data_IF_341734147989
#
_entry.id   IF_341734147989
#
_cell.length_a   1.000
_cell.length_b   1.000
_cell.length_c   1.000
_cell.angle_alpha   90.00
_cell.angle_beta   90.00
_cell.angle_gamma   90.00
#
_symmetry.space_group_name_H-M   'P 1'
#
loop_
_entity.id
_entity.type
_entity.pdbx_description
1 polymer ?
#
# COMPACT_ATOMS: atom_id res chain seq x y z
N UNK A 1 -34.36 -16.75 -7.47
CA UNK A 1 -33.69 -17.12 -6.49
C UNK A 1 -32.19 -16.19 -6.94
N UNK A 2 -31.34 -15.30 -5.71
CA UNK A 2 -30.83 -14.75 -6.48
C UNK A 2 -29.40 -15.68 -5.66
N UNK A 3 -28.53 -15.63 -6.87
CA UNK A 3 -27.74 -16.46 -6.64
C UNK A 3 -26.47 -15.33 -5.81
N UNK A 4 -26.38 -15.66 -4.56
CA UNK A 4 -25.05 -15.15 -4.11
C UNK A 4 -23.74 -15.92 -4.33
N UNK A 5 -23.05 -15.22 -5.60
CA UNK A 5 -21.87 -15.65 -5.85
C UNK A 5 -20.83 -15.33 -4.56
N UNK A 6 -20.88 -16.72 -4.21
CA UNK A 6 -19.68 -16.64 -2.79
C UNK A 6 -18.61 -16.23 -3.30
N UNK A 7 -17.90 -14.89 -2.90
CA UNK A 7 -16.75 -14.28 -3.49
C UNK A 7 -16.13 -14.59 -2.29
N UNK A 8 -14.54 -15.28 -2.74
CA UNK A 8 -13.88 -15.78 -1.21
C UNK A 8 -12.71 -14.91 -1.04
N UNK A 9 -13.14 -14.08 0.31
CA UNK A 9 -12.28 -12.90 0.76
C UNK A 9 -10.89 -13.23 0.85
N UNK A 10 -10.24 -12.29 0.39
CA UNK A 10 -8.63 -12.21 0.29
C UNK A 10 -8.30 -12.13 2.17
N UNK A 11 -7.74 -13.08 3.08
CA UNK A 11 -7.59 -12.96 4.42
C UNK A 11 -5.89 -12.95 4.18
N UNK A 12 -5.44 -12.90 5.03
CA UNK A 12 -3.82 -12.95 5.56
C UNK A 12 -3.32 -14.58 5.02
N UNK A 13 -4.11 -15.59 5.69
CA UNK A 13 -4.22 -17.12 5.70
C UNK A 13 -3.93 -17.46 3.93
N UNK A 14 -4.94 -16.61 2.77
CA UNK A 14 -4.82 -16.77 1.65
C UNK A 14 -3.60 -16.47 1.23
N UNK A 15 -3.14 -15.19 1.59
CA UNK A 15 -1.53 -14.43 0.99
C UNK A 15 -0.67 -15.85 1.46
N UNK A 16 -0.55 -16.58 2.59
CA UNK A 16 0.42 -17.10 3.00
C UNK A 16 0.08 -18.59 2.06
N UNK A 17 -1.30 -18.67 1.45
CA UNK A 17 -1.95 -20.04 1.19
C UNK A 17 -0.90 -19.74 -0.79
N UNK A 18 -1.22 -18.48 -0.97
CA UNK A 18 -0.80 -17.87 -2.97
C UNK A 18 0.89 -18.36 -2.82
N UNK A 19 1.51 -17.45 -1.67
CA UNK A 19 2.86 -18.11 -1.63
C UNK A 19 3.32 -19.88 -1.40
N UNK A 20 2.62 -20.62 -1.03
CA UNK A 20 3.04 -21.87 -0.69
C UNK A 20 2.84 -22.58 -2.80
N UNK A 21 1.86 -22.40 -3.07
CA UNK A 21 1.53 -22.92 -4.47
C UNK A 21 2.22 -22.24 -5.54
N UNK A 22 2.89 -20.85 -5.00
CA UNK A 22 3.87 -20.21 -6.04
C UNK A 22 2.66 -19.11 -7.03
N UNK A 23 1.61 -18.88 -6.66
CA UNK A 23 0.85 -18.31 -6.93
C UNK A 23 1.14 -16.35 -7.22
N UNK A 24 1.07 -15.34 -7.63
CA UNK A 24 1.52 -14.51 -7.27
C UNK A 24 0.64 -13.17 -6.74
N UNK A 25 1.33 -12.60 -5.71
CA UNK A 25 0.19 -11.50 -4.75
C UNK A 25 -0.24 -10.07 -5.59
N UNK A 26 -1.21 -9.55 -6.26
CA UNK A 26 -1.37 -8.57 -6.58
C UNK A 26 -1.55 -7.42 -5.87
N UNK A 27 -0.68 -6.27 -5.79
CA UNK A 27 -1.75 -5.01 -4.61
C UNK A 27 -1.16 -3.55 -5.10
N UNK A 28 -2.15 -2.72 -4.69
CA UNK A 28 -2.17 -1.89 -5.71
C UNK A 28 -2.59 -0.65 -4.24
N UNK A 29 -2.29 0.56 -3.71
CA UNK A 29 -2.74 1.80 -3.26
C UNK A 29 -4.40 2.29 -3.50
N UNK A 30 -5.00 2.31 -2.64
CA UNK A 30 -6.67 3.32 -2.76
C UNK A 30 -6.65 3.95 -1.93
N UNK A 31 -7.16 5.27 -2.01
CA UNK A 31 -7.46 6.22 -0.99
C UNK A 31 -8.61 6.35 -1.08
N UNK A 32 -9.82 6.40 -1.48
CA UNK A 32 -11.19 6.51 -1.93
C UNK A 32 -12.35 5.57 -1.98
N UNK A 33 -13.12 5.62 -1.96
CA UNK A 33 -14.26 4.96 -2.65
C UNK A 33 -14.66 4.39 -3.55
N UNK A 34 -14.11 5.12 -4.96
CA UNK A 34 -14.87 5.01 -5.87
C UNK A 34 -13.50 4.08 -6.39
N UNK A 35 -12.28 4.63 -6.52
CA UNK A 35 -11.08 3.96 -6.96
C UNK A 35 -10.62 2.75 -5.83
N UNK A 36 -11.12 2.26 -4.80
CA UNK A 36 -11.07 1.20 -4.20
C UNK A 36 -12.37 0.10 -4.86
N UNK A 37 -12.95 0.64 -5.27
CA UNK A 37 -14.24 0.04 -5.64
C UNK A 37 -14.07 -0.65 -6.59
N UNK A 38 -13.21 -0.23 -8.35
CA UNK A 38 -13.27 -0.65 -9.65
C UNK A 38 -12.13 -1.72 -9.13
N UNK A 39 -11.00 -1.32 -8.09
CA UNK A 39 -9.96 -2.43 -7.81
C UNK A 39 -10.87 -3.45 -7.38
N UNK A 40 -11.14 -3.67 -6.52
CA UNK A 40 -11.69 -4.65 -6.20
C UNK A 40 -12.82 -5.14 -7.23
N UNK A 41 -13.36 -5.01 -8.01
CA UNK A 41 -14.15 -5.59 -9.03
C UNK A 41 -12.83 -5.95 -9.78
N UNK A 42 -11.89 -5.64 -10.20
CA UNK A 42 -10.87 -5.66 -11.11
C UNK A 42 -10.26 -6.88 -10.83
N UNK A 43 -10.39 -7.53 -9.20
CA UNK A 43 -10.22 -8.53 -8.66
C UNK A 43 -8.72 -8.64 -8.13
N UNK A 44 -8.20 -7.34 -7.92
CA UNK A 44 -7.03 -7.65 -6.83
C UNK A 44 -6.77 -7.93 -5.79
N UNK A 45 -6.13 -8.56 -4.95
CA UNK A 45 -6.15 -9.79 -3.97
C UNK A 45 -5.68 -8.48 -2.68
N UNK A 46 -4.76 -7.39 -2.64
CA UNK A 46 -4.83 -6.38 -1.64
C UNK A 46 -5.25 -4.96 -1.98
N UNK A 47 -5.28 -4.49 -0.98
CA UNK A 47 -5.48 -2.92 -0.93
C UNK A 47 -4.95 -2.30 -0.16
N UNK A 48 -3.58 -1.32 -0.78
CA UNK A 48 -2.86 -0.76 0.54
C UNK A 48 -3.32 0.60 0.62
N UNK A 49 -4.05 0.90 2.30
CA UNK A 49 -4.33 2.30 1.95
C UNK A 49 -2.83 2.91 2.82
N UNK A 50 -2.30 3.77 2.34
CA UNK A 50 -0.78 3.79 1.66
C UNK A 50 -0.44 5.52 2.45
N UNK A 51 0.28 5.53 3.39
CA UNK A 51 0.59 7.02 3.72
C UNK A 51 1.14 7.77 2.48
N UNK A 52 1.48 7.40 1.49
CA UNK A 52 1.50 7.95 0.46
C UNK A 52 0.94 8.42 -0.44
N UNK A 53 -0.77 8.35 0.44
CA UNK A 53 -1.89 9.89 0.19
C UNK A 53 -1.29 10.66 0.35
N UNK A 54 -0.23 11.50 1.54
CA UNK A 54 0.27 12.61 1.59
C UNK A 54 0.77 13.26 0.62
N UNK A 55 1.61 12.56 -0.20
CA UNK A 55 1.67 12.90 -1.73
C UNK A 55 0.75 12.67 -3.02
N UNK A 56 0.19 12.05 -3.02
CA UNK A 56 -0.87 11.97 -4.41
C UNK A 56 -2.06 12.58 -3.75
N UNK A 57 -2.48 12.35 -2.55
CA UNK A 57 -3.97 13.12 -2.30
C UNK A 57 -3.50 14.20 -1.82
N UNK A 58 -3.01 15.08 -0.94
CA UNK A 58 -2.36 16.15 -0.50
C UNK A 58 -1.60 16.67 -0.91
N UNK A 59 -0.66 16.19 -1.87
CA UNK A 59 0.39 17.23 -2.56
C UNK A 59 1.63 17.28 -1.67
N UNK A 60 1.78 16.88 -0.44
CA UNK A 60 2.96 16.76 0.30
C UNK A 60 4.36 16.29 -0.29
N UNK A 61 5.72 16.95 -0.51
CA UNK A 61 7.10 16.19 -0.70
C UNK A 61 7.12 15.13 -0.15
N UNK A 62 6.18 14.85 0.51
CA UNK A 62 6.72 13.40 1.69
C UNK A 62 5.36 12.80 2.00
N UNK A 63 5.79 11.47 2.73
CA UNK A 63 4.65 10.92 3.44
C UNK A 63 4.72 11.31 4.99
N UNK A 64 5.17 11.93 5.64
CA UNK A 64 5.51 12.61 6.60
C UNK A 64 4.19 13.48 7.35
N UNK A 65 3.72 14.62 6.76
CA UNK A 65 2.76 15.27 6.93
C UNK A 65 1.85 14.38 7.30
N UNK A 66 0.95 13.35 6.90
CA UNK A 66 -0.25 12.49 6.87
C UNK A 66 -0.67 12.30 8.47
N UNK A 67 -1.55 12.58 8.64
CA UNK A 67 -1.85 11.91 10.34
C UNK A 67 -2.59 10.90 10.61
N UNK A 68 -3.07 10.47 12.03
CA UNK A 68 -3.16 9.05 12.04
C UNK A 68 -5.45 9.09 11.60
N UNK A 69 -5.91 10.66 11.73
CA UNK A 69 -7.97 11.40 11.37
C UNK A 69 -7.49 10.87 9.38
N UNK A 70 -6.17 11.57 9.10
CA UNK A 70 -5.91 11.60 7.49
C UNK A 70 -6.52 10.29 7.03
N UNK A 71 -5.35 9.46 7.69
CA UNK A 71 -5.16 7.63 7.34
C UNK A 71 -6.59 7.06 7.63
N UNK A 72 -7.29 7.50 8.78
CA UNK A 72 -8.35 7.12 9.46
C UNK A 72 -9.84 7.43 8.09
N UNK A 73 -9.67 8.38 7.61
CA UNK A 73 -10.60 9.14 6.56
C UNK A 73 -10.95 8.19 5.32
N UNK A 74 -9.35 8.18 4.66
CA UNK A 74 -8.93 7.21 3.66
C UNK A 74 -9.72 5.90 4.00
N UNK A 75 -9.18 5.18 4.79
CA UNK A 75 -9.21 3.80 5.17
C UNK A 75 -10.45 3.45 5.44
N UNK A 76 -11.38 4.72 6.05
CA UNK A 76 -12.89 4.08 5.75
C UNK A 76 -13.76 4.35 4.63
N UNK A 77 -13.11 5.16 3.74
CA UNK A 77 -13.87 5.21 2.25
C UNK A 77 -13.24 3.68 1.52
N UNK A 78 -12.09 3.52 1.54
CA UNK A 78 -12.04 2.00 1.29
C UNK A 78 -12.62 1.22 1.67
N UNK A 79 -12.57 1.15 2.61
CA UNK A 79 -13.12 -0.69 3.49
C UNK A 79 -14.97 -0.35 3.18
N UNK A 80 -15.63 0.70 2.91
CA UNK A 80 -16.96 0.53 2.46
C UNK A 80 -17.23 0.31 1.41
N UNK A 81 -16.13 0.43 0.19
CA UNK A 81 -16.14 -0.11 -1.17
C UNK A 81 -15.87 -1.78 -1.39
N UNK A 82 -15.07 -2.28 -0.38
CA UNK A 82 -13.95 -3.62 -0.61
C UNK A 82 -15.11 -4.38 -0.14
N UNK A 83 -15.16 -5.94 -1.19
CA UNK A 83 -15.86 -7.12 -0.53
C UNK A 83 -15.47 -7.84 -0.39
N UNK A 84 -14.01 -7.68 -1.79
CA UNK A 84 -13.00 -9.64 -1.90
C UNK A 84 -11.49 -9.05 -1.44
N UNK A 85 -11.07 -8.03 -1.48
CA UNK A 85 -9.43 -7.60 -1.23
C UNK A 85 -9.34 -7.58 0.39
N UNK A 86 -8.05 -8.00 0.29
CA UNK A 86 -7.39 -7.42 2.07
C UNK A 86 -7.15 -6.21 2.05
N UNK A 87 -7.76 -5.50 3.05
CA UNK A 87 -7.25 -3.98 3.18
C UNK A 87 -6.29 -3.89 4.09
N UNK A 88 -5.09 -3.44 3.82
CA UNK A 88 -3.97 -3.06 4.98
C UNK A 88 -4.27 -1.76 4.91
N UNK A 89 -3.83 -0.85 6.05
CA UNK A 89 -3.56 0.40 6.22
C UNK A 89 -2.18 0.55 7.16
N UNK A 90 -1.29 1.91 6.49
CA UNK A 90 -0.15 1.98 7.28
C UNK A 90 -0.44 2.94 8.15
N UNK A 91 0.16 2.41 9.11
CA UNK A 91 0.40 3.43 10.34
C UNK A 91 1.32 4.86 10.52
N UNK A 92 0.81 6.11 9.88
CA UNK A 92 1.69 7.05 9.77
C UNK A 92 2.87 7.27 10.28
N UNK A 93 3.88 8.30 9.98
CA UNK A 93 5.03 9.17 11.11
C UNK A 93 4.22 9.47 12.21
N UNK A 94 5.43 9.00 13.18
CA UNK A 94 4.80 9.12 14.96
C UNK A 94 3.52 8.73 15.25
N UNK A 95 3.15 7.82 14.40
CA UNK A 95 2.05 7.05 15.92
C UNK A 95 2.49 5.89 16.45
N UNK A 96 3.54 5.26 16.11
CA UNK A 96 4.39 4.01 16.54
C UNK A 96 5.55 4.31 17.09
N UNK A 97 6.21 5.07 16.15
CA UNK A 97 8.03 5.09 16.48
C UNK A 97 8.06 4.99 17.94
N UNK A 98 7.51 5.98 18.74
CA UNK A 98 7.37 6.39 20.11
C UNK A 98 7.65 5.26 21.32
N UNK A 99 6.70 4.49 21.22
CA UNK A 99 6.82 3.48 21.76
C UNK A 99 5.71 2.30 21.55
N UNK A 100 5.69 1.39 21.99
CA UNK A 100 5.08 0.19 21.95
C UNK A 100 3.07 0.71 22.43
N UNK A 101 2.94 1.47 23.50
CA UNK A 101 1.79 1.92 24.14
C UNK A 101 0.97 2.75 22.91
N UNK A 102 1.76 3.51 22.39
CA UNK A 102 1.19 4.54 21.58
C UNK A 102 0.75 3.87 19.80
N UNK A 103 2.18 3.05 19.32
CA UNK A 103 1.67 1.70 18.45
C UNK A 103 0.19 1.21 18.68
N UNK A 104 -0.09 0.31 19.63
CA UNK A 104 -1.04 -0.07 20.26
C UNK A 104 -2.50 0.85 19.77
N UNK A 105 -2.16 1.69 20.47
CA UNK A 105 -3.48 2.92 20.49
C UNK A 105 -4.02 3.05 19.14
N UNK A 106 -2.64 3.66 18.54
CA UNK A 106 -3.11 3.99 16.91
C UNK A 106 -3.69 3.01 15.86
N UNK A 107 -3.15 1.57 16.03
CA UNK A 107 -3.69 0.31 15.50
C UNK A 107 -5.42 0.19 16.11
N UNK A 108 -5.30 0.31 17.04
CA UNK A 108 -7.08 0.42 17.89
C UNK A 108 -7.75 1.15 17.13
N UNK A 109 -7.11 2.39 17.12
CA UNK A 109 -8.15 3.29 16.68
C UNK A 109 -8.77 3.40 14.85
N UNK A 110 -7.58 2.61 14.10
CA UNK A 110 -7.76 2.41 12.37
C UNK A 110 -8.82 1.02 12.60
N UNK A 111 -8.44 -0.02 13.39
CA UNK A 111 -9.54 -1.38 13.15
C UNK A 111 -10.52 -0.99 13.37
N UNK A 112 -10.68 -0.20 15.03
CA UNK A 112 -12.24 -0.21 15.40
C UNK A 112 -13.27 1.27 14.44
N UNK A 113 -12.07 2.44 14.19
CA UNK A 113 -13.02 3.50 13.34
C UNK A 113 -13.34 2.98 11.60
N UNK A 114 -12.52 1.87 11.40
CA UNK A 114 -12.63 2.08 9.63
C UNK A 114 -12.79 -0.03 9.72
N UNK A 115 -12.45 -0.51 10.17
CA UNK A 115 -13.06 -1.93 10.17
C UNK A 115 -11.78 -2.69 9.11
N UNK A 116 -10.64 -2.11 8.79
CA UNK A 116 -9.74 -2.25 7.98
C UNK A 116 -9.26 -4.26 8.97
N UNK A 117 -8.52 -4.58 7.79
CA UNK A 117 -8.12 -6.19 7.95
C UNK A 117 -6.70 -6.14 8.82
N UNK A 118 -5.65 -5.24 8.27
CA UNK A 118 -4.20 -5.63 9.13
C UNK A 118 -3.60 -3.79 8.96
N UNK A 119 -2.92 -3.85 9.41
CA UNK A 119 -1.96 -2.15 9.35
C UNK A 119 -0.26 -3.24 8.53
N UNK A 120 0.02 -2.07 8.27
CA UNK A 120 1.28 -2.07 7.85
C UNK A 120 2.75 -1.14 8.68
N UNK A 121 3.54 -1.82 9.29
CA UNK A 121 4.79 -0.68 10.24
C UNK A 121 6.07 -0.65 9.21
N UNK A 122 6.53 0.30 9.22
CA UNK A 122 8.58 0.66 8.65
C UNK A 122 9.26 0.75 9.53
N UNK A 123 9.95 -0.51 9.50
CA UNK A 123 11.15 -0.86 10.54
C UNK A 123 11.79 -2.26 10.76
N UNK A 124 12.43 -2.55 11.29
CA UNK A 124 12.97 -3.96 11.42
C UNK A 124 12.77 -3.75 12.64
N UNK A 125 14.23 -4.34 13.46
CA UNK A 125 14.67 -4.47 15.19
C UNK A 125 14.33 -3.32 15.83
N UNK A 126 14.55 -2.16 15.38
CA UNK A 126 13.98 -0.51 15.93
C UNK A 126 12.89 -1.03 16.67
N UNK A 127 11.94 -1.22 15.68
CA UNK A 127 10.52 -1.33 16.13
C UNK A 127 9.91 -2.84 16.22
N UNK A 128 10.49 -3.85 16.88
CA UNK A 128 10.10 -5.02 17.26
C UNK A 128 8.88 -5.03 18.50
N UNK A 129 9.47 -4.35 19.26
CA UNK A 129 8.44 -4.25 20.39
C UNK A 129 7.03 -3.34 20.17
N UNK A 130 7.30 -2.53 19.28
CA UNK A 130 5.44 -1.94 19.14
C UNK A 130 4.76 -3.14 18.22
N UNK A 131 5.89 -3.85 17.03
CA UNK A 131 4.58 -4.52 16.39
C UNK A 131 4.43 -6.04 17.31
N UNK A 132 5.37 -6.54 18.56
CA UNK A 132 5.27 -7.74 19.26
C UNK A 132 3.46 -6.88 20.31
N UNK A 133 3.48 -5.82 20.60
CA UNK A 133 2.26 -5.42 21.24
C UNK A 133 1.26 -5.19 20.28
N UNK A 134 1.29 -4.88 19.09
CA UNK A 134 -0.06 -4.73 18.42
C UNK A 134 -0.25 -6.62 17.73
N UNK A 135 0.14 -7.47 17.97
CA UNK A 135 0.24 -8.37 17.15
C UNK A 135 -0.36 -9.20 18.96
N UNK A 136 0.16 -8.95 19.59
CA UNK A 136 -0.63 -9.53 21.39
C UNK A 136 -1.81 -9.10 21.01
N UNK A 137 -2.59 -7.87 20.23
CA UNK A 137 -3.89 -7.40 20.75
C UNK A 137 -4.73 -8.40 19.60
N UNK A 138 -4.00 -9.18 18.51
CA UNK A 138 -4.97 -9.81 17.51
C UNK A 138 -5.06 -8.49 16.38
N UNK A 139 -4.48 -8.30 16.06
CA UNK A 139 -3.72 -7.17 15.27
C UNK A 139 -3.19 -7.88 13.87
N UNK A 140 -3.62 -8.38 12.84
CA UNK A 140 -2.08 -8.54 11.89
C UNK A 140 -1.24 -7.21 11.18
N UNK A 141 -0.16 -7.57 11.46
CA UNK A 141 0.63 -6.90 10.73
C UNK A 141 1.95 -6.50 9.69
N UNK A 142 1.96 -6.33 8.95
CA UNK A 142 2.64 -6.34 7.45
C UNK A 142 3.41 -5.51 8.04
N UNK A 143 5.19 -6.06 7.73
CA UNK A 143 6.59 -5.11 7.93
C UNK A 143 6.97 -4.67 6.62
N UNK A 144 7.78 -3.62 6.23
CA UNK A 144 8.57 -3.10 5.61
C UNK A 144 9.41 -2.16 5.91
N UNK A 145 10.50 -3.31 5.16
CA UNK A 145 11.64 -2.60 4.73
C UNK A 145 12.55 -2.26 3.83
N UNK A 146 13.51 -1.96 3.30
CA UNK A 146 14.41 -1.13 2.42
C UNK A 146 14.51 0.30 2.55
N UNK A 147 14.18 0.81 0.90
CA UNK A 147 13.33 2.51 1.05
C UNK A 147 12.57 2.16 2.38
N UNK A 148 12.38 2.92 3.25
CA UNK A 148 11.17 3.07 3.83
C UNK A 148 10.92 5.19 3.94
N UNK A 149 9.66 5.13 3.34
CA UNK A 149 9.83 6.52 3.24
C UNK A 149 9.79 7.62 4.23
N UNK A 150 9.10 6.82 5.56
CA UNK A 150 8.86 7.56 6.57
C UNK A 150 10.13 8.04 7.74
N UNK A 151 11.35 7.09 6.89
CA UNK A 151 12.81 7.62 7.09
C UNK A 151 13.25 8.17 6.24
N UNK A 152 13.01 9.15 5.37
CA UNK A 152 13.42 9.91 4.21
C UNK A 152 14.55 10.78 4.44
N UNK A 153 14.29 11.80 5.65
CA UNK A 153 15.17 12.57 6.38
C UNK A 153 16.60 11.71 7.09
N UNK A 154 16.24 10.56 6.72
CA UNK A 154 17.63 9.62 7.95
C UNK A 154 18.33 9.37 6.67
N UNK A 155 17.44 8.82 5.35
CA UNK A 155 18.52 8.64 3.91
C UNK A 155 19.21 9.81 3.40
N UNK A 156 18.41 10.61 3.70
CA UNK A 156 18.37 11.90 2.57
C UNK A 156 18.21 12.02 1.08
N UNK A 157 17.93 10.78 0.51
CA UNK A 157 17.20 10.53 -0.91
C UNK A 157 16.58 9.03 -0.91
N UNK A 158 15.67 9.31 -2.10
CA UNK A 158 15.42 8.21 -2.28
C UNK A 158 15.72 7.32 -3.80
N UNK A 159 17.53 7.25 -2.92
CA UNK A 159 17.98 6.00 -3.74
C UNK A 159 17.70 4.58 -3.26
N UNK A 160 18.30 3.96 -4.09
CA UNK A 160 18.31 2.37 -3.70
C UNK A 160 19.41 1.74 -2.47
N UNK A 161 18.91 0.98 -1.49
CA UNK A 161 18.75 0.85 -0.19
C UNK A 161 19.31 -0.87 -0.08
N UNK A 162 20.19 -1.28 0.82
CA UNK A 162 20.96 -2.43 0.64
C UNK A 162 21.88 -3.26 -0.23
N UNK A 163 22.71 -2.03 -0.72
CA UNK A 163 23.52 -1.90 -1.58
C UNK A 163 25.23 -2.85 -1.32
N UNK A 164 25.40 -2.40 -0.03
CA UNK A 164 26.61 -2.96 0.69
C UNK A 164 25.84 -3.78 1.55
N UNK A 165 27.46 -4.48 2.08
CA UNK A 165 27.11 -6.10 2.33
C UNK A 165 26.72 -5.46 3.88
N UNK A 166 26.83 -5.05 4.89
CA UNK A 166 26.61 -4.52 5.75
C UNK A 166 24.71 -4.22 5.92
N UNK A 167 24.59 -3.17 5.10
CA UNK A 167 23.15 -2.65 4.82
C UNK A 167 22.39 -4.13 4.70
N UNK A 168 22.50 -5.32 3.77
CA UNK A 168 21.82 -6.22 3.29
C UNK A 168 22.05 -7.45 3.98
N UNK A 169 22.80 -7.49 4.88
CA UNK A 169 22.89 -8.31 6.27
C UNK A 169 21.64 -8.06 7.57
N UNK A 170 21.84 -6.78 7.44
CA UNK A 170 21.15 -6.10 8.56
C UNK A 170 19.58 -6.12 7.63
N UNK A 171 19.31 -6.22 6.60
CA UNK A 171 17.72 -6.26 6.12
C UNK A 171 17.04 -7.80 6.10
N UNK A 172 18.37 -8.32 5.64
CA UNK A 172 17.93 -9.88 6.08
C UNK A 172 17.57 -10.05 7.09
N UNK A 173 18.23 -9.96 8.47
CA UNK A 173 18.17 -9.98 9.80
C UNK A 173 16.84 -9.47 10.36
N UNK A 174 16.56 -8.12 9.81
CA UNK A 174 15.03 -7.18 10.75
C UNK A 174 14.40 -8.31 9.82
N UNK A 175 14.12 -9.00 8.40
CA UNK A 175 12.98 -9.88 7.93
C UNK A 175 13.16 -11.03 8.79
N UNK A 176 13.81 -11.76 9.28
CA UNK A 176 13.56 -12.50 9.76
C UNK A 176 12.98 -12.16 11.21
N UNK A 177 13.89 -11.01 12.25
CA UNK A 177 12.88 -10.81 13.23
C UNK A 177 11.62 -10.00 12.81
N UNK A 178 11.22 -9.68 11.96
CA UNK A 178 9.57 -9.26 11.78
C UNK A 178 8.91 -10.90 11.37
N UNK A 179 9.64 -11.50 11.27
CA UNK A 179 8.59 -12.81 10.61
C UNK A 179 8.64 -13.67 11.83
N UNK A 180 9.58 -13.61 13.05
CA UNK A 180 9.43 -14.50 14.07
C UNK A 180 8.74 -13.66 14.85
N UNK A 181 8.58 -12.75 15.00
CA UNK A 181 7.76 -11.74 15.76
C UNK A 181 6.27 -11.92 15.41
N UNK A 182 5.89 -12.45 14.39
CA UNK A 182 4.77 -12.59 13.60
C UNK A 182 4.00 -11.90 12.90
N UNK A 183 4.71 -11.00 11.77
CA UNK A 183 4.43 -10.45 10.79
C UNK A 183 3.58 -11.28 9.88
N UNK A 184 2.87 -11.00 9.43
CA UNK A 184 2.11 -11.72 8.47
C UNK A 184 2.89 -11.73 6.69
N UNK A 185 3.18 -10.70 6.50
CA UNK A 185 4.24 -10.58 5.01
C UNK A 185 5.14 -8.94 5.32
N UNK A 186 5.67 -9.02 4.46
CA UNK A 186 7.22 -7.92 4.27
C UNK A 186 6.74 -7.47 2.83
N UNK A 187 6.50 -5.86 2.84
CA UNK A 187 7.02 -4.99 1.72
C UNK A 187 8.68 -4.66 1.85
N UNK A 188 8.97 -5.21 0.60
CA UNK A 188 10.52 -4.73 0.90
C UNK A 188 10.44 -3.56 -0.85
N UNK A 189 10.80 -2.58 -0.45
CA UNK A 189 11.08 -1.17 -1.08
C UNK A 189 12.55 -0.74 -1.44
N UNK A 190 12.83 -0.64 -2.56
CA UNK A 190 13.82 -0.42 -4.21
C UNK A 190 15.16 -0.57 -3.12
N UNK A 191 15.46 -1.73 -3.17
CA UNK A 191 16.86 -3.20 -3.13
C UNK A 191 17.24 -4.01 -4.54
N UNK A 192 18.28 -4.61 -4.51
CA UNK A 192 18.97 -5.29 -5.49
C UNK A 192 18.01 -6.08 -5.57
N UNK A 193 17.60 -6.65 -6.32
CA UNK A 193 16.71 -7.78 -6.78
C UNK A 193 17.10 -9.20 -6.45
N UNK A 194 18.25 -9.71 -6.34
CA UNK A 194 18.79 -10.64 -5.75
C UNK A 194 18.76 -11.00 -4.40
N UNK A 195 19.16 -9.73 -3.70
CA UNK A 195 18.64 -9.85 -2.34
C UNK A 195 17.28 -9.74 -1.84
N UNK A 196 16.80 -9.47 -2.79
CA UNK A 196 14.74 -9.49 -2.28
C UNK A 196 14.35 -10.73 -2.66
N UNK A 197 15.05 -11.68 -4.00
CA UNK A 197 14.99 -13.30 -4.18
C UNK A 197 15.10 -13.86 -3.54
N UNK A 198 16.17 -13.76 -2.40
CA UNK A 198 17.26 -14.27 -1.33
C UNK A 198 15.98 -14.48 -0.22
N UNK A 199 15.55 -13.20 -0.28
CA UNK A 199 14.64 -12.61 1.20
C UNK A 199 13.53 -13.77 0.73
N UNK A 200 13.13 -13.20 -0.13
CA UNK A 200 11.62 -14.11 -0.58
C UNK A 200 11.50 -15.68 -0.63
N UNK A 201 12.79 -16.54 -0.62
CA UNK A 201 13.28 -18.13 -0.18
C UNK A 201 13.22 -18.37 0.86
N UNK A 202 14.34 -17.57 1.51
CA UNK A 202 14.24 -17.63 3.27
C UNK A 202 13.14 -17.44 3.88
N UNK A 203 12.21 -17.08 3.47
CA UNK A 203 11.25 -16.53 4.54
C UNK A 203 9.98 -17.55 4.38
N UNK A 204 9.33 -17.87 4.89
CA UNK A 204 7.79 -18.30 4.97
C UNK A 204 6.44 -17.95 4.78
N UNK A 205 6.76 -16.36 4.93
CA UNK A 205 5.80 -15.14 5.13
C UNK A 205 5.75 -14.92 3.55
N UNK A 206 4.55 -14.08 2.84
CA UNK A 206 4.75 -13.64 1.59
C UNK A 206 5.20 -12.46 1.79
N UNK A 207 6.70 -11.99 0.38
CA UNK A 207 6.95 -10.93 0.12
C UNK A 207 6.77 -10.30 -1.01
N UNK A 208 6.45 -8.89 -0.82
CA UNK A 208 5.69 -7.89 -1.68
C UNK A 208 6.75 -7.16 -2.20
N UNK A 209 6.71 -7.03 -3.41
CA UNK A 209 8.43 -5.98 -3.88
C UNK A 209 7.49 -4.94 -4.39
N UNK A 210 8.51 -3.76 -4.09
CA UNK A 210 8.57 -2.28 -5.00
C UNK A 210 9.75 -1.93 -5.06
N UNK A 211 10.22 -1.98 -6.54
CA UNK A 211 11.37 -2.06 -7.30
C UNK A 211 12.64 -2.24 -6.76
N UNK A 212 12.21 -3.69 -6.26
CA UNK A 212 12.76 -5.13 -5.57
C UNK A 212 13.10 -6.25 -6.77
N UNK A 213 12.72 -6.49 -7.89
CA UNK A 213 12.42 -7.32 -8.68
C UNK A 213 11.48 -8.21 -8.82
N UNK A 214 11.24 -9.26 -9.80
CA UNK A 214 10.42 -9.89 -9.80
C UNK A 214 10.24 -11.41 -9.16
N UNK A 215 11.13 -11.64 -8.83
CA UNK A 215 11.64 -12.71 -8.08
C UNK A 215 11.21 -12.79 -6.42
N UNK A 216 10.33 -11.91 -6.39
CA UNK A 216 9.49 -11.83 -4.71
C UNK A 216 7.89 -12.57 -5.15
N UNK A 217 7.04 -12.80 -4.22
CA UNK A 217 5.69 -13.52 -3.82
C UNK A 217 4.59 -12.72 -4.42
N UNK A 218 4.61 -11.24 -4.58
CA UNK A 218 3.89 -10.30 -4.94
C UNK A 218 4.69 -8.87 -4.92
N UNK A 219 4.09 -8.24 -5.84
CA UNK A 219 4.36 -6.72 -6.37
C UNK A 219 2.96 -5.49 -5.56
N UNK A 220 3.39 -4.26 -5.37
CA UNK A 220 2.81 -3.01 -4.84
C UNK A 220 3.30 -2.25 -5.66
N UNK A 221 2.02 -1.29 -6.80
CA UNK A 221 2.47 -0.04 -7.06
C UNK A 221 1.75 1.16 -6.07
N UNK A 222 1.65 2.58 -6.23
CA UNK A 222 0.84 3.62 -6.31
C UNK A 222 0.08 3.75 -7.36
N UNK A 223 -1.21 3.64 -7.25
CA UNK A 223 -2.19 3.32 -8.08
C UNK A 223 -2.30 4.77 -8.99
N UNK A 224 -1.91 5.82 -8.18
CA UNK A 224 -2.47 7.45 -9.58
C UNK A 224 -0.60 6.76 -10.37
N UNK A 225 0.37 6.46 -9.56
CA UNK A 225 1.97 6.34 -11.17
C UNK A 225 1.47 5.50 -12.00
N UNK A 226 1.03 3.98 -11.33
CA UNK A 226 0.60 3.07 -12.17
C UNK A 226 -0.32 3.73 -13.36
N UNK A 227 -1.57 3.91 -12.74
CA UNK A 227 -2.31 4.84 -14.01
C UNK A 227 -1.84 6.19 -14.87
N UNK A 228 -0.74 6.26 -14.61
CA UNK A 228 -0.38 7.71 -15.16
C UNK A 228 -1.06 9.49 -15.25
N UNK A 229 -1.42 9.30 -13.39
CA UNK A 229 -1.92 10.40 -12.96
C UNK A 229 -0.81 11.60 -12.75
N UNK A 230 0.52 11.02 -11.54
CA UNK A 230 1.08 11.55 -11.62
C UNK A 230 2.46 11.82 -12.97
N UNK A 231 2.38 12.64 -13.17
CA UNK A 231 3.09 12.88 -14.15
C UNK A 231 5.18 12.98 -13.70
N UNK A 232 5.51 13.76 -13.10
CA UNK A 232 6.43 14.23 -12.64
C UNK A 232 7.32 12.87 -11.97
N UNK A 233 6.69 12.00 -11.44
CA UNK A 233 7.46 10.40 -10.64
C UNK A 233 7.48 9.92 -11.94
N UNK A 234 8.89 9.19 -12.52
CA UNK A 234 9.18 8.30 -12.95
C UNK A 234 10.50 7.34 -12.81
N UNK A 235 10.37 6.81 -11.65
CA UNK A 235 11.25 5.71 -11.32
C UNK A 235 11.82 4.35 -12.50
N UNK A 236 12.70 3.86 -12.53
CA UNK A 236 12.82 2.58 -13.44
C UNK A 236 12.12 1.67 -13.46
N UNK A 237 11.74 1.72 -12.16
CA UNK A 237 10.53 0.25 -11.40
C UNK A 237 9.06 0.26 -11.43
N UNK A 238 9.14 1.89 -12.28
CA UNK A 238 7.50 2.21 -12.30
C UNK A 238 6.99 1.86 -14.23
N UNK A 239 5.97 0.87 -13.77
CA UNK A 239 5.77 0.66 -15.23
C UNK A 239 4.36 1.80 -15.10
N UNK A 240 4.02 2.68 -16.09
CA UNK A 240 2.51 3.42 -16.29
C UNK A 240 1.73 2.42 -17.50
N UNK A 241 0.70 1.77 -16.84
CA UNK A 241 -0.21 1.04 -17.66
C UNK A 241 -0.95 2.19 -18.47
N UNK A 242 -1.47 3.08 -18.43
CA UNK A 242 -2.13 3.62 -18.83
C UNK A 242 -1.70 5.49 -18.24
N UNK A 243 -2.37 6.41 -19.29
CA UNK A 243 -1.80 7.61 -19.19
C UNK A 243 -3.33 8.54 -18.51
N UNK A 244 -3.89 8.54 -17.87
CA UNK A 244 -5.19 9.03 -16.88
C UNK A 244 -4.85 10.61 -16.83
N UNK A 245 -3.86 11.09 -16.61
CA UNK A 245 -3.59 12.75 -16.78
C UNK A 245 -4.30 13.44 -18.07
N UNK A 246 -3.35 12.72 -19.45
CA UNK A 246 -4.06 13.09 -20.65
C UNK A 246 -5.54 12.67 -21.01
N UNK A 247 -6.39 11.26 -20.32
CA UNK A 247 -7.69 11.64 -20.93
C UNK A 247 -8.43 12.26 -19.85
N UNK A 248 -8.16 12.80 -18.85
CA UNK A 248 -8.54 13.12 -17.81
C UNK A 248 -8.51 14.61 -18.29
N UNK A 249 -7.86 15.58 -18.57
CA UNK A 249 -7.59 16.58 -19.13
C UNK A 249 -7.94 16.61 -20.68
N UNK A 250 -8.38 15.55 -21.53
CA UNK A 250 -9.11 15.95 -23.06
C UNK A 250 -10.73 16.39 -22.33
N UNK A 251 -11.27 15.46 -21.78
CA UNK A 251 -12.60 15.15 -21.33
C UNK A 251 -13.23 16.36 -20.70
N UNK A 252 -11.84 17.03 -19.42
CA UNK A 252 -11.82 18.18 -19.66
C UNK A 252 -12.62 19.72 -20.19
N UNK A 253 -11.31 19.24 -21.48
CA UNK A 253 -11.20 19.99 -22.00
C UNK A 253 -12.75 20.51 -23.36
N UNK A 254 -13.30 19.28 -23.30
CA UNK A 254 -14.71 18.73 -24.46
C UNK A 254 -15.40 19.49 -23.58
N UNK A 255 -15.66 19.37 -22.33
CA UNK A 255 -16.80 19.88 -21.63
C UNK A 255 -16.37 21.34 -21.34
N UNK A 256 -15.48 21.99 -21.21
CA UNK A 256 -15.04 23.58 -21.25
C UNK A 256 -15.82 23.83 -22.57
N UNK A 257 -15.49 23.59 -23.91
CA UNK A 257 -15.93 23.79 -24.96
C UNK A 257 -17.58 23.46 -25.04
N UNK A 258 -17.90 22.61 -25.07
CA UNK A 258 -19.22 22.25 -24.70
C UNK A 258 -20.21 23.28 -23.71
N UNK A 259 -19.92 23.55 -22.74
CA UNK A 259 -20.42 24.91 -21.91
C UNK A 259 -20.35 25.90 -22.94
N UNK A 260 -19.26 26.45 -23.28
CA UNK A 260 -18.21 27.64 -23.77
C UNK A 260 -19.39 28.02 -25.08
N UNK A 261 -19.55 26.92 -25.94
CA UNK A 261 -20.41 27.12 -27.30
C UNK A 261 -21.73 26.74 -27.16
N UNK A 262 -22.71 26.41 -25.79
CA UNK A 262 -24.28 26.50 -25.40
C UNK A 262 -24.53 25.31 -25.83
N UNK A 263 -23.60 24.20 -26.41
CA UNK A 263 -23.92 22.55 -26.49
C UNK A 263 -24.01 21.81 -25.35
N UNK A 264 -23.80 22.31 -24.15
CA UNK A 264 -23.76 21.23 -22.87
C UNK A 264 -24.48 22.68 -21.76
N UNK A 265 -25.58 22.32 -21.33
CA UNK A 265 -26.88 21.07 -21.27
C UNK A 265 -27.25 21.84 -22.59
N UNK A 266 -27.96 20.71 -23.77
CA UNK A 266 -28.66 20.63 -24.45
C UNK A 266 -30.23 20.61 -23.72
N UNK A 267 -31.16 19.94 -24.97
CA UNK A 267 -32.55 19.96 -24.69
C UNK A 267 -33.06 18.52 -23.76
N UNK A 268 -32.12 17.42 -24.09
CA UNK A 268 -32.64 16.15 -23.81
C UNK A 268 -31.84 16.26 -22.17
N UNK A 269 -31.24 16.88 -21.83
CA UNK A 269 -30.39 17.29 -20.57
C UNK A 269 -30.84 18.91 -19.48
N UNK A 270 -31.83 18.91 -20.03
CA UNK A 270 -32.88 20.06 -19.12
C UNK A 270 -33.99 19.34 -18.68
N UNK A 271 -34.54 20.41 -18.11
CA UNK A 271 -35.75 19.96 -16.81
C UNK A 271 -37.03 21.07 -17.86
#
# INVERSE_FOLDING_TARGET
MSVHLNVRKVTTHVLHEMKLKGEKISMLTAYDYSMARILDQAGIDVILVGDSASNVMAGHDSTLPITLDEMIYHASSVVRAVKRALIVVDLPFGSYQGDSKSALSSSIRIMKETGAHAIKMEGGKEIRESVERVLSAGIPVMGHLGLTPQSIHKFGTYVVRAKDEAEAQKLISDAHILQETGCFSIVLEKIPAALAAQVAQELRIPIIGIGAGPQVDGQVLVIHDMLGITQEFSPRFLRRYHNLSAEIRGAVQNYIQDVKNLEFPNERESY
#
